data_IF_772960116515
#
_entry.id   IF_772960116515
#
_cell.length_a   1.000
_cell.length_b   1.000
_cell.length_c   1.000
_cell.angle_alpha   90.00
_cell.angle_beta   90.00
_cell.angle_gamma   90.00
#
_symmetry.space_group_name_H-M   'P 1'
#
loop_
_entity.id
_entity.type
_entity.pdbx_description
1 polymer ?
#
# COMPACT_ATOMS: atom_id res chain seq x y z
N UNK A 1 -12.55 8.00 19.97
CA UNK A 1 -13.24 9.01 19.27
C UNK A 1 -13.01 10.13 19.67
N UNK A 2 -13.44 10.50 21.04
CA UNK A 2 -13.17 11.59 21.52
C UNK A 2 -12.10 12.40 21.33
N UNK A 3 -10.66 11.48 21.81
CA UNK A 3 -9.36 12.01 21.61
C UNK A 3 -9.32 12.94 20.25
N UNK A 4 -9.65 12.23 18.85
CA UNK A 4 -9.60 13.10 17.69
C UNK A 4 -10.38 14.01 17.62
N UNK A 5 -11.59 14.19 18.06
CA UNK A 5 -12.73 15.35 18.45
C UNK A 5 -12.09 16.39 19.29
N UNK A 6 -11.28 15.63 20.59
CA UNK A 6 -10.68 17.11 21.52
C UNK A 6 -9.34 18.20 20.73
N UNK A 7 -8.83 17.26 19.41
CA UNK A 7 -7.97 17.98 18.49
C UNK A 7 -8.13 18.29 17.22
N UNK A 8 -9.80 18.70 17.73
CA UNK A 8 -10.30 19.58 16.32
C UNK A 8 -10.97 18.66 15.07
N UNK A 9 -10.92 17.11 15.26
CA UNK A 9 -11.49 16.72 14.15
C UNK A 9 -13.09 17.20 13.69
N UNK A 10 -13.63 17.42 12.56
CA UNK A 10 -14.99 18.23 12.55
C UNK A 10 -15.68 16.67 11.84
N UNK A 11 -15.24 15.81 11.18
CA UNK A 11 -15.69 14.47 10.64
C UNK A 11 -15.07 13.24 11.36
N UNK A 12 -15.77 12.36 11.56
CA UNK A 12 -15.46 10.70 11.49
C UNK A 12 -15.71 9.81 10.94
N UNK A 13 -14.75 8.73 10.40
CA UNK A 13 -15.09 7.47 9.33
C UNK A 13 -14.98 6.49 10.28
N UNK A 14 -16.20 5.69 10.99
CA UNK A 14 -16.29 4.28 11.67
C UNK A 14 -17.10 3.56 11.01
N UNK A 15 -17.13 2.13 11.74
CA UNK A 15 -17.91 0.81 11.10
C UNK A 15 -19.17 0.83 12.13
N UNK A 16 -18.91 0.98 13.41
CA UNK A 16 -19.78 0.99 14.48
C UNK A 16 -20.41 2.35 14.81
N UNK A 17 -22.38 2.35 15.53
CA UNK A 17 -22.41 3.20 15.85
C UNK A 17 -21.47 3.96 16.71
N UNK A 18 -21.68 5.54 17.01
CA UNK A 18 -20.41 6.26 17.65
C UNK A 18 -21.87 7.20 18.26
N UNK A 19 -21.48 8.24 19.56
CA UNK A 19 -22.19 8.67 20.17
C UNK A 19 -21.02 10.20 20.08
N UNK A 20 -21.38 11.70 19.52
CA UNK A 20 -20.16 12.35 18.98
C UNK A 20 -21.21 14.02 19.32
N UNK A 21 -20.39 14.69 19.63
CA UNK A 21 -20.87 16.06 19.73
C UNK A 21 -21.32 16.35 18.02
N UNK A 22 -22.70 17.35 18.43
CA UNK A 22 -23.30 17.61 17.63
C UNK A 22 -23.05 18.10 15.96
N UNK A 23 -21.74 18.92 16.18
CA UNK A 23 -21.05 19.44 15.37
C UNK A 23 -19.97 19.07 14.45
N UNK A 24 -19.86 17.53 15.64
CA UNK A 24 -18.82 16.48 14.45
C UNK A 24 -19.77 15.56 13.39
N UNK A 25 -19.71 15.38 12.14
CA UNK A 25 -19.98 14.74 11.26
C UNK A 25 -19.70 13.17 11.10
N UNK A 26 -20.46 12.53 11.20
CA UNK A 26 -20.79 11.18 11.29
C UNK A 26 -20.36 10.16 10.16
N UNK A 27 -19.82 9.89 9.61
CA UNK A 27 -19.43 8.98 8.01
C UNK A 27 -19.19 7.18 8.26
N UNK A 28 -20.70 6.48 8.14
CA UNK A 28 -20.48 5.17 8.59
C UNK A 28 -20.34 4.21 7.33
N UNK A 29 -18.78 3.45 7.70
CA UNK A 29 -18.72 2.68 6.29
C UNK A 29 -18.43 1.36 6.74
N UNK A 30 -18.35 -0.16 5.72
CA UNK A 30 -18.36 -1.16 6.06
C UNK A 30 -16.95 -1.96 6.51
N UNK A 31 -15.87 -0.80 5.90
CA UNK A 31 -14.41 -1.09 6.39
C UNK A 31 -13.58 0.22 6.34
N UNK A 32 -13.40 1.00 7.57
CA UNK A 32 -12.68 2.32 7.47
C UNK A 32 -11.46 2.07 6.81
N UNK A 33 -10.46 0.44 7.10
CA UNK A 33 -9.19 0.79 6.21
C UNK A 33 -9.34 1.00 4.73
N UNK A 34 -10.36 0.49 4.26
CA UNK A 34 -10.44 0.40 2.84
C UNK A 34 -11.09 2.28 2.58
N UNK A 35 -11.97 2.59 3.40
CA UNK A 35 -12.31 4.27 3.17
C UNK A 35 -10.74 4.85 2.83
N UNK A 36 -10.37 4.79 4.50
CA UNK A 36 -8.61 5.58 4.45
C UNK A 36 -8.06 5.49 2.79
N UNK A 37 -8.03 4.07 2.51
CA UNK A 37 -7.13 3.91 1.05
C UNK A 37 -7.87 4.48 -0.55
N UNK A 38 -8.80 4.61 -0.25
CA UNK A 38 -9.81 5.36 -1.38
C UNK A 38 -9.59 7.01 -0.73
N UNK A 39 -9.95 7.32 0.59
CA UNK A 39 -9.77 9.02 0.51
C UNK A 39 -8.17 9.51 0.51
N UNK A 40 -7.41 8.45 0.71
CA UNK A 40 -5.92 8.62 0.76
C UNK A 40 -5.65 8.99 -1.07
N UNK A 41 -6.01 8.23 -1.66
CA UNK A 41 -6.04 8.26 -3.36
C UNK A 41 -6.22 9.37 -3.67
N UNK A 42 -7.27 9.61 -2.94
CA UNK A 42 -8.01 11.10 -3.61
C UNK A 42 -7.41 12.52 -3.17
N UNK A 43 -7.24 12.45 -2.05
CA UNK A 43 -6.71 13.52 -1.08
C UNK A 43 -5.49 13.50 -2.14
N UNK A 44 -4.38 12.91 -2.63
CA UNK A 44 -3.19 13.10 -2.91
C UNK A 44 -3.39 13.13 -4.83
N UNK A 45 -4.77 13.44 -5.11
CA UNK A 45 -4.68 13.46 -6.32
C UNK A 45 -4.53 12.00 -7.37
N UNK A 46 -4.79 10.94 -6.78
CA UNK A 46 -4.91 9.49 -7.68
C UNK A 46 -3.35 9.46 -8.70
N UNK A 47 -2.05 9.94 -7.40
CA UNK A 47 -0.49 9.69 -8.07
C UNK A 47 -0.79 8.39 -8.64
N UNK A 48 -0.82 6.98 -7.98
CA UNK A 48 -1.29 5.65 -8.76
C UNK A 48 -1.55 6.14 -10.47
N UNK A 49 -2.07 6.90 -10.64
CA UNK A 49 -2.48 6.91 -12.36
C UNK A 49 -1.21 7.70 -13.02
N UNK A 50 -0.52 8.35 -12.21
CA UNK A 50 0.65 9.37 -13.26
C UNK A 50 2.28 8.31 -13.09
N UNK A 51 2.06 7.16 -12.53
CA UNK A 51 2.95 6.35 -12.46
C UNK A 51 2.55 4.97 -13.27
N UNK A 52 3.91 4.42 -13.40
CA UNK A 52 3.82 2.94 -13.83
C UNK A 52 3.73 1.88 -12.49
N UNK A 53 2.88 1.13 -12.14
CA UNK A 53 2.93 0.65 -10.37
C UNK A 53 3.26 -0.85 -10.83
N UNK A 54 4.29 -1.28 -10.16
CA UNK A 54 4.63 -2.37 -9.83
C UNK A 54 4.59 -3.37 -8.88
N UNK A 55 3.74 -4.62 -8.74
CA UNK A 55 3.61 -4.74 -7.25
C UNK A 55 4.46 -5.96 -7.00
N UNK A 56 5.19 -6.52 -6.23
CA UNK A 56 5.97 -7.51 -6.16
C UNK A 56 5.44 -8.32 -4.25
N UNK A 57 4.63 -9.64 -4.79
CA UNK A 57 4.33 -10.43 -3.34
C UNK A 57 4.80 -12.25 -3.67
N UNK A 58 5.16 -12.62 -2.78
CA UNK A 58 5.41 -14.00 -2.60
C UNK A 58 5.96 -14.33 -1.02
N UNK A 59 6.87 -15.31 -0.95
CA UNK A 59 7.26 -16.03 0.49
C UNK A 59 8.37 -15.14 0.69
N UNK A 60 9.21 -15.58 -0.39
CA UNK A 60 10.76 -15.05 -0.72
C UNK A 60 10.83 -14.15 -1.71
N UNK A 61 12.27 -13.63 -1.44
CA UNK A 61 12.87 -12.99 -2.85
C UNK A 61 11.81 -11.90 -3.75
N UNK A 62 11.01 -11.15 -2.78
CA UNK A 62 10.69 -9.85 -2.83
C UNK A 62 11.57 -8.56 -3.03
N UNK A 63 12.18 -8.26 -1.66
CA UNK A 63 12.97 -7.55 -2.26
C UNK A 63 13.74 -7.86 -3.25
N UNK A 64 14.48 -8.78 -3.20
CA UNK A 64 16.04 -9.12 -4.23
C UNK A 64 14.92 -8.66 -5.67
N UNK A 65 13.54 -9.35 -5.42
CA UNK A 65 13.43 -9.10 -7.33
C UNK A 65 13.06 -7.51 -7.59
N UNK A 66 12.77 -6.81 -6.40
CA UNK A 66 12.35 -5.11 -6.43
C UNK A 66 13.64 -4.52 -6.97
N UNK A 67 14.38 -4.10 -6.53
CA UNK A 67 15.60 -4.24 -6.37
C UNK A 67 16.12 -4.05 -7.79
N UNK A 68 16.07 -5.51 -8.57
CA UNK A 68 16.49 -6.32 -9.90
C UNK A 68 15.59 -5.41 -11.26
N UNK A 69 14.33 -5.52 -10.43
CA UNK A 69 13.34 -4.59 -11.47
C UNK A 69 14.13 -3.33 -11.59
N UNK A 70 13.51 -2.27 -10.48
CA UNK A 70 14.06 -1.10 -10.69
C UNK A 70 15.50 -1.02 -11.06
N UNK A 71 16.44 -2.04 -10.53
CA UNK A 71 17.71 -1.71 -11.78
C UNK A 71 17.74 -1.57 -12.90
N UNK A 72 16.98 -2.88 -13.80
CA UNK A 72 16.89 -2.49 -15.01
C UNK A 72 16.07 -1.21 -15.69
N UNK A 73 14.97 -0.84 -15.03
CA UNK A 73 14.05 -0.24 -15.18
C UNK A 73 15.08 1.36 -15.61
N UNK A 74 16.06 1.49 -14.57
CA UNK A 74 17.03 2.54 -14.73
C UNK A 74 17.95 2.64 -15.29
N UNK A 75 18.67 1.38 -15.52
CA UNK A 75 19.54 1.01 -16.52
C UNK A 75 18.83 1.75 -18.06
N UNK A 76 18.09 1.88 -18.53
CA UNK A 76 17.05 2.41 -19.31
C UNK A 76 16.45 3.73 -19.27
N UNK A 77 16.88 3.97 -18.39
CA UNK A 77 16.56 5.90 -18.28
C UNK A 77 15.17 5.56 -17.59
N UNK A 78 14.53 5.29 -17.04
CA UNK A 78 13.34 5.46 -16.39
C UNK A 78 13.27 5.32 -14.95
N UNK A 79 13.08 6.87 -14.42
CA UNK A 79 13.62 6.83 -12.93
C UNK A 79 12.44 6.37 -12.62
N UNK A 80 12.76 5.37 -11.64
CA UNK A 80 11.90 4.45 -10.74
C UNK A 80 12.00 4.18 -9.24
N UNK A 81 11.00 4.58 -8.82
CA UNK A 81 10.79 5.02 -7.11
C UNK A 81 10.77 3.13 -6.61
N UNK A 82 10.96 2.88 -5.47
CA UNK A 82 11.14 1.97 -4.84
C UNK A 82 10.35 2.20 -3.34
N UNK A 83 9.36 1.18 -3.25
CA UNK A 83 9.18 0.86 -1.73
C UNK A 83 9.18 -0.50 -1.05
N UNK A 84 10.06 -0.68 -0.33
CA UNK A 84 10.48 -1.95 0.08
C UNK A 84 10.78 -2.78 1.84
N UNK A 85 11.58 -3.44 2.33
CA UNK A 85 11.39 -3.89 3.51
C UNK A 85 12.50 -3.49 3.85
N UNK A 86 13.61 -3.11 3.49
CA UNK A 86 15.08 -2.11 3.19
C UNK A 86 14.70 -0.31 3.67
N UNK A 87 14.06 -0.32 2.82
CA UNK A 87 14.16 1.52 2.65
C UNK A 87 12.85 1.70 1.67
N UNK A 88 12.86 3.11 1.79
CA UNK A 88 11.62 3.79 0.54
C UNK A 88 12.75 4.70 -0.20
N UNK A 89 12.92 4.72 -1.47
CA UNK A 89 13.84 5.57 -2.58
C UNK A 89 12.73 6.65 -3.33
N UNK A 90 12.81 7.45 -3.42
CA UNK A 90 12.19 8.21 -4.12
C UNK A 90 13.19 9.37 -4.74
N UNK A 91 13.46 9.23 -6.08
CA UNK A 91 14.38 9.81 -6.95
C UNK A 91 15.80 9.59 -6.15
N UNK A 92 16.58 10.81 -5.57
CA UNK A 92 17.80 10.58 -5.43
C UNK A 92 17.63 10.27 -3.58
N UNK A 93 16.13 10.99 -3.08
CA UNK A 93 16.07 10.02 -1.40
C UNK A 93 15.68 8.76 -1.42
N UNK A 94 17.38 8.56 -0.27
CA UNK A 94 16.11 7.12 0.75
C UNK A 94 16.44 6.78 2.09
N UNK A 95 15.29 6.50 2.35
CA UNK A 95 14.61 6.54 3.66
C UNK A 95 14.43 5.78 4.05
N UNK A 96 15.17 4.94 5.60
CA UNK A 96 14.42 3.64 6.33
C UNK A 96 13.32 3.30 5.93
N UNK A 97 13.07 2.05 5.86
CA UNK A 97 11.45 1.39 5.77
C UNK A 97 11.17 1.42 7.20
N UNK A 98 9.91 1.37 7.54
CA UNK A 98 9.38 1.34 8.84
C UNK A 98 8.60 -0.29 8.75
N UNK A 99 7.83 -0.77 7.61
CA UNK A 99 7.18 -1.62 7.34
C UNK A 99 7.68 -1.93 5.79
N UNK A 100 7.54 -3.40 5.52
CA UNK A 100 7.72 -3.71 3.96
C UNK A 100 6.60 -3.53 2.87
N UNK A 101 5.18 -3.04 3.60
CA UNK A 101 4.16 -2.28 2.92
C UNK A 101 3.59 -1.29 3.81
N UNK A 102 4.20 -0.17 3.62
CA UNK A 102 3.22 1.27 4.67
C UNK A 102 1.75 1.15 4.79
N UNK A 103 1.17 1.95 5.46
CA UNK A 103 -0.09 2.23 5.79
C UNK A 103 -0.77 2.81 4.51
N UNK A 104 -1.98 2.66 3.67
CA UNK A 104 -2.70 3.26 2.43
C UNK A 104 -2.08 4.63 2.23
N UNK A 105 -2.18 5.96 3.66
CA UNK A 105 -2.00 6.87 3.57
C UNK A 105 -0.57 7.26 3.13
N UNK A 106 0.63 6.67 3.63
CA UNK A 106 2.00 6.73 3.59
C UNK A 106 2.44 5.75 1.83
N UNK A 107 1.79 4.91 1.58
CA UNK A 107 1.76 4.33 0.29
C UNK A 107 1.54 5.69 -0.95
N UNK A 108 -0.32 5.96 -0.82
CA UNK A 108 -0.75 7.24 -1.59
C UNK A 108 0.73 8.57 -1.45
N UNK A 109 0.89 9.04 0.06
CA UNK A 109 1.65 10.30 -0.21
C UNK A 109 3.06 9.95 -0.70
N UNK A 110 3.86 9.20 -0.27
CA UNK A 110 5.04 8.28 -0.96
C UNK A 110 4.64 8.56 -3.01
N UNK A 111 3.59 7.94 -3.54
CA UNK A 111 3.64 7.83 -4.97
C UNK A 111 3.35 9.49 -5.27
N UNK A 112 2.94 10.02 -4.63
CA UNK A 112 2.62 11.73 -4.83
C UNK A 112 4.25 12.49 -5.05
N UNK A 113 4.86 12.47 -3.88
CA UNK A 113 6.15 12.62 -3.95
C UNK A 113 6.80 12.03 -5.06
N UNK A 114 6.81 10.94 -4.96
CA UNK A 114 7.63 10.33 -6.28
C UNK A 114 6.69 10.94 -7.75
N UNK A 115 5.81 11.25 -8.45
CA UNK A 115 5.15 11.81 -9.68
C UNK A 115 6.00 13.16 -9.55
N UNK A 116 5.98 14.11 -8.07
CA UNK A 116 6.26 15.50 -7.70
C UNK A 116 8.39 15.30 -8.48
N UNK A 117 9.18 14.31 -7.97
CA UNK A 117 10.46 13.84 -8.05
C UNK A 117 10.83 13.19 -9.57
N UNK A 118 9.38 13.42 -10.19
CA UNK A 118 9.44 12.75 -11.52
C UNK A 118 9.87 11.44 -11.93
N UNK A 119 10.00 10.43 -10.87
CA UNK A 119 9.22 9.11 -11.19
C UNK A 119 8.48 9.04 -11.93
N UNK A 120 9.02 7.83 -12.91
CA UNK A 120 7.64 7.36 -13.90
C UNK A 120 7.60 6.10 -13.70
N UNK A 121 7.72 5.09 -12.83
CA UNK A 121 8.25 3.77 -12.22
C UNK A 121 8.02 4.26 -11.00
N UNK A 122 6.82 3.02 -9.85
CA UNK A 122 7.46 2.94 -8.75
C UNK A 122 7.47 1.00 -8.77
N UNK A 123 8.08 0.25 -8.00
CA UNK A 123 8.48 -1.16 -7.73
C UNK A 123 7.97 -1.30 -6.25
N UNK A 124 6.90 -2.18 -5.81
CA UNK A 124 7.21 -2.40 -4.34
C UNK A 124 6.74 -3.38 -3.83
N UNK A 125 7.12 -3.61 -2.57
CA UNK A 125 7.17 -5.01 -2.54
C UNK A 125 5.24 -4.59 -1.27
N UNK A 126 5.43 -6.07 -1.93
CA UNK A 126 3.47 -6.23 -1.36
C UNK A 126 3.60 -7.82 -0.46
N UNK A 127 2.91 -7.12 0.85
CA UNK A 127 2.88 -8.09 1.78
C UNK A 127 1.77 -8.90 1.97
N UNK A 128 1.14 -9.98 2.22
CA UNK A 128 0.07 -10.64 2.53
C UNK A 128 -0.60 -10.09 3.12
N UNK A 129 -0.33 -9.10 4.86
CA UNK A 129 -1.00 -8.74 5.30
C UNK A 129 -1.33 -6.68 4.60
N UNK A 130 -0.34 -6.60 4.09
CA UNK A 130 -0.72 -5.33 3.26
C UNK A 130 -1.75 -5.76 2.23
N UNK A 131 -2.35 -6.71 1.93
CA UNK A 131 -3.27 -6.70 0.60
C UNK A 131 -4.31 -6.93 1.93
N UNK A 132 -4.24 -7.71 2.84
CA UNK A 132 -5.10 -8.01 4.08
C UNK A 132 -5.62 -7.39 4.63
N UNK A 133 -5.34 -5.53 4.66
CA UNK A 133 -5.32 -4.69 5.67
C UNK A 133 -5.44 -3.51 4.57
N UNK A 134 -6.00 -3.53 3.78
CA UNK A 134 -6.24 -2.61 2.07
C UNK A 134 -4.78 -1.90 2.46
N UNK A 135 -3.89 -1.79 2.73
CA UNK A 135 -2.96 -0.66 2.57
C UNK A 135 -2.27 -0.59 1.26
N UNK A 136 -2.52 -1.64 0.07
CA UNK A 136 -2.56 -1.08 -1.29
C UNK A 136 -3.86 -0.91 -1.71
N UNK A 137 -5.26 -0.72 -1.19
CA UNK A 137 -6.12 -0.60 -1.60
C UNK A 137 -6.18 1.01 -2.22
N UNK A 138 -7.09 1.73 -3.39
CA UNK A 138 -7.48 2.48 -3.42
C UNK A 138 -6.91 2.86 -5.47
N UNK A 139 -5.94 1.76 -5.30
CA UNK A 139 -5.61 1.69 -7.07
C UNK A 139 -5.50 0.38 -7.35
N UNK A 140 -5.14 0.37 -8.76
CA UNK A 140 -5.09 -0.77 -9.25
C UNK A 140 -3.69 -0.79 -9.97
N UNK A 141 -3.01 -2.08 -9.43
CA UNK A 141 -1.29 -1.73 -10.00
C UNK A 141 -1.25 -2.37 -11.84
N UNK A 142 -0.56 -1.90 -12.23
CA UNK A 142 -0.16 -1.72 -14.43
C UNK A 142 0.54 -3.52 -13.79
N UNK A 143 1.09 -3.93 -13.39
CA UNK A 143 1.82 -5.24 -13.31
C UNK A 143 2.17 -5.77 -11.70
N UNK A 144 1.48 -7.13 -11.67
CA UNK A 144 1.40 -7.25 -10.53
C UNK A 144 2.69 -9.14 -10.78
N UNK A 145 4.01 -8.97 -9.98
CA UNK A 145 4.82 -10.75 -9.55
C UNK A 145 4.34 -11.52 -8.82
N UNK A 146 4.10 -12.23 -8.29
CA UNK A 146 4.12 -13.51 -7.71
C UNK A 146 5.21 -14.52 -7.34
N UNK A 147 6.47 -14.62 -6.71
CA UNK A 147 7.64 -14.53 -6.92
C UNK A 147 7.21 -16.58 -6.43
N UNK A 148 6.85 -16.52 -5.18
CA UNK A 148 6.81 -18.22 -4.85
C UNK A 148 5.75 -17.68 -3.32
N UNK A 149 5.34 -19.10 -3.03
CA UNK A 149 4.84 -19.57 -2.36
C UNK A 149 5.10 -20.63 -1.09
N UNK A 150 5.71 -20.42 -0.18
CA UNK A 150 5.77 -21.47 1.10
C UNK A 150 4.99 -21.70 2.21
N UNK A 151 4.78 -22.02 3.32
CA UNK A 151 4.10 -22.11 4.39
C UNK A 151 5.44 -21.09 5.54
N UNK A 152 4.49 -20.02 5.56
CA UNK A 152 5.14 -19.01 6.57
C UNK A 152 3.71 -18.02 6.85
N UNK A 153 4.30 -16.80 7.87
CA UNK A 153 3.09 -16.16 8.55
C UNK A 153 1.20 -16.56 9.10
N UNK A 154 2.13 -17.77 9.94
CA UNK A 154 0.70 -18.40 9.77
C UNK A 154 1.04 -18.65 11.97
N UNK A 155 -0.42 -17.88 12.06
CA UNK A 155 -0.25 -17.64 13.73
C UNK A 155 -1.32 -17.10 14.83
N UNK A 156 -1.63 -16.91 15.67
CA UNK A 156 -2.81 -16.02 16.67
C UNK A 156 -2.33 -14.69 16.23
N UNK A 157 -1.83 -13.88 15.77
CA UNK A 157 -1.35 -12.87 15.12
C UNK A 157 -1.45 -12.08 13.35
N UNK A 158 -1.48 -13.29 12.82
CA UNK A 158 -1.06 -13.57 11.48
C UNK A 158 -2.09 -14.11 10.46
N UNK A 159 -1.72 -14.80 9.52
CA UNK A 159 -2.59 -15.98 9.16
C UNK A 159 -3.19 -16.68 10.16
N UNK A 160 -4.69 -17.39 10.02
CA UNK A 160 -5.31 -18.43 10.17
C UNK A 160 -4.52 -19.65 9.62
N UNK A 161 -4.17 -19.87 8.87
CA UNK A 161 -3.93 -20.84 8.30
C UNK A 161 -3.12 -20.93 6.49
N UNK A 162 -2.97 -21.92 5.97
CA UNK A 162 -2.04 -21.75 4.56
C UNK A 162 -2.91 -21.13 3.60
N UNK A 163 -4.07 -21.68 3.49
CA UNK A 163 -5.30 -21.09 2.47
C UNK A 163 -5.19 -19.83 2.82
N UNK A 164 -5.59 -18.98 4.03
CA UNK A 164 -6.10 -17.60 4.08
C UNK A 164 -4.36 -16.91 3.61
N UNK A 165 -3.18 -17.67 3.74
CA UNK A 165 -1.82 -16.50 3.19
C UNK A 165 -1.94 -16.42 1.99
N UNK A 166 -2.00 -17.74 1.38
CA UNK A 166 -2.31 -18.00 -0.12
C UNK A 166 -2.93 -16.89 -0.46
N UNK A 167 -4.52 -16.64 0.03
CA UNK A 167 -5.78 -16.01 -0.23
C UNK A 167 -5.43 -14.87 -0.52
N UNK A 168 -4.76 -14.04 0.58
CA UNK A 168 -4.25 -12.91 0.66
C UNK A 168 -2.89 -12.34 -0.02
N UNK A 169 -1.85 -13.38 -0.93
CA UNK A 169 -1.50 -13.04 -1.44
C UNK A 169 -1.48 -13.05 -3.22
N UNK A 170 -2.67 -13.80 -3.66
CA UNK A 170 -3.02 -14.00 -4.65
C UNK A 170 -4.08 -12.80 -5.05
N UNK A 171 -4.77 -11.84 -3.98
CA UNK A 171 -5.22 -10.95 -4.55
C UNK A 171 -4.23 -9.57 -4.79
N UNK A 172 -3.05 -9.65 -4.88
CA UNK A 172 -2.40 -8.97 -5.85
C UNK A 172 -2.70 -9.16 -7.51
N UNK A 173 -2.92 -10.68 -7.97
CA UNK A 173 -3.10 -10.90 -9.02
C UNK A 173 -4.47 -10.17 -9.70
N UNK A 174 -5.41 -9.88 -8.51
CA UNK A 174 -6.84 -9.50 -8.69
C UNK A 174 -7.01 -7.60 -8.93
N UNK A 175 -6.17 -7.17 -8.21
CA UNK A 175 -5.43 -5.91 -8.17
C UNK A 175 -4.71 -5.22 -9.04
N UNK A 176 -4.36 -5.95 -10.54
CA UNK A 176 -3.38 -5.35 -11.30
C UNK A 176 -3.93 -6.05 -12.61
N UNK A 177 -3.80 -4.86 -13.52
CA UNK A 177 -4.17 -4.94 -15.09
C UNK A 177 -3.41 -6.04 -15.99
N UNK A 178 -2.42 -6.25 -15.30
CA UNK A 178 -0.97 -7.48 -15.89
C UNK A 178 -0.15 -8.38 -14.84
N UNK A 179 -0.58 -9.89 -15.06
CA UNK A 179 -0.30 -10.56 -13.69
C UNK A 179 -0.09 -11.89 -14.63
#
# INVERSE_FOLDING_TARGET
IRDVVSKGAVAVVVMDDVEVDEDVTVVKVDDTRLALACMSADYFGNPAEKLITVGITGTKGKTTTTYMVRSVLESVGIKTGLIGTIETIIGDEVTPAKNTTPESYVVQETFAKMVEQGCKCVVMEVSSQGLMLHRVSGFTFDYGIFTNIEPDHIGPNEHKDFDDYLHCKSMLLKQCKHG
#
